data_IF_120651749133
#
_entry.id   IF_120651749133
#
_cell.length_a   1.000
_cell.length_b   1.000
_cell.length_c   1.000
_cell.angle_alpha   90.00
_cell.angle_beta   90.00
_cell.angle_gamma   90.00
#
_symmetry.space_group_name_H-M   'P 1'
#
loop_
_entity.id
_entity.type
_entity.pdbx_description
1 polymer ?
#
# COMPACT_ATOMS: atom_id res chain seq x y z
N UNK A 1 26.39 10.81 0.15
CA UNK A 1 25.39 11.49 -0.16
C UNK A 1 24.97 12.82 0.14
N UNK A 2 25.36 13.36 -0.84
CA UNK A 2 25.18 14.77 -0.63
C UNK A 2 23.55 15.35 -0.34
N UNK A 3 23.67 15.95 1.20
CA UNK A 3 22.28 16.51 1.98
C UNK A 3 21.96 17.35 1.35
N UNK A 4 21.36 17.88 0.21
CA UNK A 4 20.42 19.16 -0.07
C UNK A 4 19.74 19.97 1.00
N UNK A 5 20.33 21.05 1.01
CA UNK A 5 19.67 22.11 2.06
C UNK A 5 18.53 22.72 1.38
N UNK A 6 17.53 22.74 1.56
CA UNK A 6 16.64 23.59 0.84
C UNK A 6 15.82 25.00 1.40
N UNK A 7 17.13 25.22 2.34
CA UNK A 7 17.09 26.67 2.99
C UNK A 7 17.19 27.99 2.03
N UNK A 8 17.85 27.69 0.51
CA UNK A 8 18.48 28.65 -0.38
C UNK A 8 17.89 28.80 -1.15
N UNK A 9 16.29 27.93 -1.18
CA UNK A 9 15.18 28.12 -2.73
C UNK A 9 14.76 29.31 -2.52
N UNK A 10 14.12 29.51 -1.00
CA UNK A 10 13.14 30.18 -1.31
C UNK A 10 13.62 32.46 -0.94
N UNK A 11 14.36 32.28 -0.96
CA UNK A 11 15.22 33.90 -0.87
C UNK A 11 14.98 34.46 -1.92
N UNK A 12 14.91 33.49 -3.01
CA UNK A 12 14.70 34.66 -4.44
C UNK A 12 13.65 35.13 -5.07
N UNK A 13 12.29 34.75 -4.15
CA UNK A 13 10.69 35.48 -4.50
C UNK A 13 10.27 36.60 -3.90
N UNK A 14 11.19 37.27 -3.05
CA UNK A 14 10.98 38.11 -2.67
C UNK A 14 11.44 39.93 -3.35
N UNK A 15 12.05 39.61 -4.37
CA UNK A 15 12.86 41.16 -4.52
C UNK A 15 12.07 41.53 -6.23
N UNK A 16 10.44 41.03 -6.19
CA UNK A 16 9.82 41.48 -7.49
C UNK A 16 8.94 42.32 -6.78
N UNK A 17 8.99 43.49 -7.09
CA UNK A 17 7.74 44.77 -7.24
C UNK A 17 8.18 45.55 -6.40
N UNK A 18 8.99 46.88 -6.50
CA UNK A 18 9.19 48.15 -5.62
C UNK A 18 9.08 49.00 -7.21
N UNK A 19 8.03 49.70 -7.52
CA UNK A 19 7.77 51.51 -8.08
C UNK A 19 6.37 51.93 -8.02
N UNK A 20 6.50 53.21 -7.21
CA UNK A 20 5.47 53.52 -6.86
C UNK A 20 4.31 54.32 -7.65
N UNK A 21 2.94 54.91 -7.50
CA UNK A 21 3.27 56.11 -6.24
C UNK A 21 1.66 55.97 -5.95
N UNK A 22 1.13 56.25 -4.51
CA UNK A 22 -0.05 57.22 -4.14
C UNK A 22 -1.53 57.02 -4.61
N UNK A 23 -2.15 56.36 -3.09
CA UNK A 23 -3.80 56.57 -3.03
C UNK A 23 -3.58 56.68 -1.76
N UNK A 24 -4.52 57.41 -0.58
CA UNK A 24 -4.96 57.13 0.37
C UNK A 24 -6.09 56.30 0.59
N UNK A 25 -5.91 55.01 1.33
CA UNK A 25 -6.75 54.05 1.47
C UNK A 25 -6.83 53.62 2.83
N UNK A 26 -7.80 53.98 3.95
CA UNK A 26 -7.21 53.50 5.25
C UNK A 26 -6.82 52.07 5.43
N UNK A 27 -6.47 51.29 6.56
CA UNK A 27 -5.78 50.48 6.46
C UNK A 27 -6.99 49.32 6.62
N UNK A 28 -7.57 49.01 5.57
CA UNK A 28 -8.23 47.85 5.06
C UNK A 28 -6.38 46.89 4.78
N UNK A 29 -5.92 46.37 6.20
CA UNK A 29 -4.89 45.25 5.92
C UNK A 29 -5.86 44.13 5.34
N UNK A 30 -5.03 43.89 3.84
CA UNK A 30 -5.06 42.97 2.99
C UNK A 30 -5.48 41.45 4.53
N UNK A 31 -7.00 40.45 4.18
CA UNK A 31 -7.34 39.62 5.19
C UNK A 31 -6.31 38.98 4.52
N UNK A 32 -5.11 38.88 4.84
CA UNK A 32 -4.36 37.62 4.85
C UNK A 32 -4.66 36.83 5.49
N UNK A 33 -5.38 35.68 4.82
CA UNK A 33 -5.82 34.70 5.60
C UNK A 33 -5.21 34.19 6.50
N UNK A 34 -5.13 34.16 7.68
CA UNK A 34 -4.42 34.02 9.07
C UNK A 34 -4.21 32.41 8.86
N UNK A 35 -3.14 31.62 8.06
CA UNK A 35 -2.97 30.17 8.19
C UNK A 35 -2.30 29.41 9.78
N UNK A 36 -3.51 29.22 10.18
CA UNK A 36 -4.11 28.66 11.51
C UNK A 36 -3.52 27.06 11.07
N UNK A 37 -2.84 26.39 9.95
CA UNK A 37 -2.43 25.09 9.90
C UNK A 37 -1.20 25.07 10.42
N UNK A 38 -1.32 23.92 11.34
CA UNK A 38 -0.22 23.68 12.33
C UNK A 38 0.44 22.41 11.51
N UNK A 39 1.61 21.56 12.04
CA UNK A 39 2.13 20.77 11.52
C UNK A 39 1.46 19.47 12.20
N UNK A 40 1.01 19.68 13.42
CA UNK A 40 0.24 18.61 14.36
C UNK A 40 -1.35 18.38 13.75
N UNK A 41 -1.83 19.34 12.87
CA UNK A 41 -2.87 19.31 12.20
C UNK A 41 -3.21 18.33 11.06
N UNK A 42 -1.93 17.85 10.38
CA UNK A 42 -1.10 16.42 9.89
C UNK A 42 -1.24 15.32 10.11
N UNK A 43 -2.18 14.32 10.11
CA UNK A 43 -1.62 13.34 10.12
C UNK A 43 -1.24 12.54 8.82
N UNK A 44 0.23 11.81 8.94
CA UNK A 44 0.39 11.24 7.89
C UNK A 44 -0.42 9.90 7.74
N UNK A 45 -1.63 9.56 6.84
CA UNK A 45 -2.25 8.40 6.62
C UNK A 45 -1.76 7.61 5.70
N UNK A 46 -1.38 5.80 5.62
CA UNK A 46 -1.07 5.24 4.57
C UNK A 46 -2.37 4.88 3.90
N UNK A 47 -3.07 5.66 2.59
CA UNK A 47 -4.23 5.23 1.71
C UNK A 47 -4.39 3.88 1.19
N UNK A 48 -3.96 3.67 0.26
CA UNK A 48 -3.75 2.79 -0.55
C UNK A 48 -2.56 2.31 -1.36
N UNK A 49 -2.13 0.51 -1.63
CA UNK A 49 -0.80 0.41 -2.51
C UNK A 49 -1.60 0.53 -3.77
N UNK A 50 -1.04 0.97 -4.49
CA UNK A 50 -1.16 1.04 -5.89
C UNK A 50 -0.16 0.12 -6.47
N UNK A 51 -0.31 -0.22 -7.64
CA UNK A 51 0.68 -0.89 -8.76
C UNK A 51 0.77 -2.75 -8.07
N UNK A 52 1.90 -3.08 -9.17
CA UNK A 52 2.18 -4.44 -8.72
C UNK A 52 3.21 -4.73 -7.18
N UNK A 53 3.19 -5.45 -6.60
CA UNK A 53 3.70 -5.74 -5.45
C UNK A 53 5.50 -5.80 -5.51
N UNK A 54 6.05 -5.65 -4.91
CA UNK A 54 7.41 -5.53 -5.38
C UNK A 54 8.04 -6.92 -5.15
N UNK A 55 8.87 -7.42 -6.03
CA UNK A 55 9.23 -9.06 -6.65
C UNK A 55 7.91 -10.29 -6.35
N UNK A 56 7.13 -10.26 -7.13
CA UNK A 56 6.28 -11.18 -7.12
C UNK A 56 6.84 -12.63 -7.41
N UNK A 57 6.65 -13.05 -7.12
CA UNK A 57 6.99 -14.65 -7.67
C UNK A 57 6.22 -15.46 -7.37
N UNK A 58 4.64 -15.58 -7.51
CA UNK A 58 3.90 -16.57 -7.45
C UNK A 58 2.26 -16.02 -7.94
N UNK A 59 1.66 -16.64 -8.51
CA UNK A 59 0.20 -15.79 -8.85
C UNK A 59 -0.68 -16.45 -9.32
N UNK A 60 -2.35 -16.80 -8.85
CA UNK A 60 -2.89 -17.58 -9.06
C UNK A 60 -4.30 -16.70 -9.16
N UNK A 61 -5.06 -17.76 -9.98
CA UNK A 61 -6.64 -17.10 -10.02
C UNK A 61 -7.62 -17.57 -10.05
N UNK A 62 -8.62 -17.40 -9.37
CA UNK A 62 -10.16 -18.27 -9.35
C UNK A 62 -10.99 -17.81 -10.47
N UNK A 63 -11.48 -18.57 -11.51
CA UNK A 63 -12.63 -18.10 -12.40
C UNK A 63 -13.84 -18.09 -12.30
N UNK A 64 -13.88 -18.99 -11.14
CA UNK A 64 -15.09 -18.24 -10.37
C UNK A 64 -15.73 -16.95 -9.95
N UNK A 65 -14.72 -17.46 -8.68
CA UNK A 65 -14.56 -16.45 -8.04
C UNK A 65 -14.52 -14.94 -8.23
N UNK A 66 -13.31 -14.86 -9.75
CA UNK A 66 -12.83 -13.24 -10.31
C UNK A 66 -11.78 -12.66 -8.82
N UNK A 67 -11.12 -13.83 -8.43
CA UNK A 67 -10.17 -13.51 -7.22
C UNK A 67 -8.79 -13.69 -8.01
N UNK A 68 -7.45 -12.65 -8.04
CA UNK A 68 -6.16 -12.93 -7.98
C UNK A 68 -5.64 -12.78 -6.64
N UNK A 69 -4.78 -13.74 -6.64
CA UNK A 69 -3.87 -14.01 -5.75
C UNK A 69 -2.34 -13.71 -5.92
N UNK A 70 -1.68 -12.74 -5.44
CA UNK A 70 -0.29 -12.33 -5.82
C UNK A 70 0.75 -12.83 -4.67
N UNK A 71 1.84 -13.64 -4.85
CA UNK A 71 2.57 -14.15 -3.41
C UNK A 71 4.09 -13.48 -4.07
N UNK A 72 4.35 -12.86 -2.61
CA UNK A 72 6.21 -12.17 -3.10
C UNK A 72 7.18 -13.02 -2.50
N UNK A 73 8.15 -12.80 -3.04
CA UNK A 73 9.51 -13.29 -2.30
C UNK A 73 9.72 -12.61 -0.85
N UNK A 74 8.77 -11.86 -0.12
CA UNK A 74 8.95 -11.69 1.13
C UNK A 74 7.98 -11.89 1.73
N UNK A 75 7.60 -12.96 1.15
CA UNK A 75 6.15 -13.75 2.00
C UNK A 75 5.44 -12.55 2.25
N UNK A 76 4.70 -11.85 1.27
CA UNK A 76 3.45 -10.98 1.55
C UNK A 76 3.03 -11.48 0.40
N UNK A 77 1.29 -11.85 1.27
CA UNK A 77 0.09 -12.38 -0.48
C UNK A 77 -1.10 -11.18 -0.50
N UNK A 78 -1.24 -10.54 -1.39
CA UNK A 78 -1.67 -9.44 -2.19
C UNK A 78 -3.18 -10.27 -2.55
N UNK A 79 -4.34 -9.91 -2.25
CA UNK A 79 -5.32 -10.50 -3.21
C UNK A 79 -6.10 -9.45 -3.40
N UNK A 80 -6.29 -9.17 -4.77
CA UNK A 80 -7.06 -8.17 -5.80
C UNK A 80 -8.55 -9.47 -6.02
N UNK A 81 -9.80 -8.78 -5.22
CA UNK A 81 -11.03 -9.38 -5.49
C UNK A 81 -11.82 -8.63 -6.44
N UNK A 82 -12.09 -9.03 -7.99
CA UNK A 82 -12.59 -8.34 -8.79
C UNK A 82 -14.06 -8.78 -8.69
N UNK A 83 -14.92 -9.04 -7.40
CA UNK A 83 -16.48 -9.13 -7.75
C UNK A 83 -16.89 -8.11 -7.79
N UNK A 84 -17.85 -8.38 -8.77
CA UNK A 84 -19.11 -7.18 -9.54
C UNK A 84 -18.41 -6.06 -10.01
N UNK A 85 -17.45 -5.21 -10.38
CA UNK A 85 -16.98 -4.19 -10.63
C UNK A 85 -16.84 -2.89 -9.52
N UNK A 86 -16.47 -3.55 -8.29
CA UNK A 86 -16.31 -2.59 -7.15
C UNK A 86 -15.12 -2.87 -6.94
N UNK A 87 -14.48 -1.33 -7.36
CA UNK A 87 -12.94 -1.66 -7.15
C UNK A 87 -12.53 -1.53 -5.18
N UNK A 88 -11.74 -1.99 -5.30
CA UNK A 88 -11.20 -1.86 -3.37
C UNK A 88 -11.27 -2.94 -2.42
N UNK A 89 -11.74 -4.06 -2.71
CA UNK A 89 -11.41 -5.34 -2.22
C UNK A 89 -10.06 -6.27 -2.01
N UNK A 90 -9.23 -5.06 -2.22
CA UNK A 90 -7.39 -5.46 -1.68
C UNK A 90 -7.28 -5.56 -0.47
N UNK A 91 -7.16 -6.94 -0.65
CA UNK A 91 -6.55 -7.68 0.55
C UNK A 91 -4.93 -7.68 1.11
N UNK A 92 -4.26 -6.94 1.89
CA UNK A 92 -2.31 -7.61 1.96
C UNK A 92 -2.34 -8.79 3.46
N UNK A 93 -2.09 -9.10 3.15
CA UNK A 93 -1.54 -10.58 4.26
C UNK A 93 -0.20 -10.66 4.04
N UNK A 94 0.33 -11.15 5.59
CA UNK A 94 1.68 -11.37 5.39
C UNK A 94 2.28 -12.65 5.85
N UNK A 95 2.30 -13.76 5.53
CA UNK A 95 3.07 -14.94 6.13
C UNK A 95 4.09 -14.29 7.26
N UNK A 96 3.57 -15.30 8.47
CA UNK A 96 5.10 -14.88 9.69
C UNK A 96 6.60 -15.53 9.66
N UNK A 97 6.57 -16.33 8.52
CA UNK A 97 8.13 -16.52 8.49
C UNK A 97 8.49 -15.99 7.75
N UNK A 98 8.12 -15.09 6.59
CA UNK A 98 8.35 -13.75 5.03
C UNK A 98 9.27 -14.69 4.29
N UNK A 99 9.21 -16.12 4.66
CA UNK A 99 9.31 -16.53 3.28
C UNK A 99 9.23 -16.36 1.80
N UNK A 100 10.12 -16.61 0.76
CA UNK A 100 8.74 -16.36 -0.52
C UNK A 100 8.26 -17.44 -0.78
N UNK A 101 6.60 -16.61 -1.17
CA UNK A 101 5.78 -17.57 -1.80
C UNK A 101 6.12 -18.37 -3.20
N UNK A 102 6.37 -19.68 -3.09
CA UNK A 102 7.12 -20.69 -4.41
C UNK A 102 5.88 -20.38 -5.51
N UNK A 103 4.50 -21.10 -4.41
CA UNK A 103 3.44 -21.24 -5.06
C UNK A 103 2.18 -20.69 -4.45
N UNK A 104 1.27 -20.64 -5.81
CA UNK A 104 -0.31 -20.37 -5.12
C UNK A 104 -1.71 -21.49 -5.69
N UNK A 105 -2.32 -21.66 -4.99
CA UNK A 105 -2.91 -22.38 -5.28
C UNK A 105 -4.64 -22.39 -4.71
N UNK A 106 -5.46 -22.04 -5.52
CA UNK A 106 -6.68 -21.67 -5.58
C UNK A 106 -7.89 -22.80 -5.35
N UNK A 107 -8.63 -23.52 -4.14
CA UNK A 107 -9.14 -24.06 -4.35
C UNK A 107 -10.74 -23.98 -4.72
N UNK A 108 -11.02 -24.15 -5.82
CA UNK A 108 -12.17 -23.21 -6.93
C UNK A 108 -13.40 -23.21 -6.46
N UNK A 109 -13.92 -22.42 -6.12
CA UNK A 109 -15.07 -22.14 -5.76
C UNK A 109 -15.30 -22.10 -4.19
N UNK A 110 -14.50 -22.93 -3.70
CA UNK A 110 -14.45 -22.69 -2.32
C UNK A 110 -14.24 -21.97 -1.34
N UNK A 111 -13.29 -20.91 -2.18
CA UNK A 111 -13.32 -19.73 -1.01
C UNK A 111 -11.80 -19.62 -0.15
N UNK A 112 -10.88 -20.82 -0.80
CA UNK A 112 -9.96 -20.93 -0.05
C UNK A 112 -9.03 -20.96 -0.54
N UNK A 113 -7.31 -20.64 -0.55
CA UNK A 113 -6.40 -20.47 -0.99
C UNK A 113 -4.87 -21.18 -0.50
N UNK A 114 -4.19 -22.21 -0.98
CA UNK A 114 -3.01 -22.97 -0.28
C UNK A 114 -1.91 -22.19 -0.84
N UNK A 115 -1.27 -22.17 -0.05
CA UNK A 115 0.02 -20.94 -0.51
C UNK A 115 1.37 -21.97 -0.11
N UNK A 116 2.01 -22.05 -0.66
CA UNK A 116 3.53 -22.99 -0.17
C UNK A 116 4.50 -22.17 -0.26
N UNK A 117 5.32 -21.92 0.51
CA UNK A 117 6.52 -21.28 0.99
C UNK A 117 8.04 -21.58 0.67
N UNK A 118 8.77 -20.92 0.42
CA UNK A 118 10.74 -21.79 0.40
C UNK A 118 10.95 -21.89 1.61
N UNK A 119 10.21 -22.19 2.94
CA UNK A 119 10.62 -22.57 4.24
C UNK A 119 10.45 -23.94 4.68
N UNK A 120 9.68 -24.75 3.24
CA UNK A 120 9.23 -26.08 3.50
C UNK A 120 7.81 -26.06 4.43
N UNK A 121 7.60 -24.42 4.13
CA UNK A 121 5.51 -24.57 5.26
C UNK A 121 4.51 -24.44 3.95
N UNK A 122 3.62 -24.90 4.17
CA UNK A 122 2.37 -25.03 3.38
C UNK A 122 1.05 -24.14 3.91
N UNK A 123 0.26 -23.46 3.70
CA UNK A 123 -0.81 -22.52 4.60
C UNK A 123 -1.89 -23.08 3.53
N UNK A 124 -2.87 -23.29 4.46
CA UNK A 124 -4.14 -23.09 3.98
C UNK A 124 -4.99 -21.87 4.45
N UNK A 125 -5.12 -21.17 3.45
CA UNK A 125 -6.03 -19.67 3.82
C UNK A 125 -7.41 -19.58 3.66
N UNK A 126 -8.49 -19.04 4.59
CA UNK A 126 -9.92 -18.98 4.58
C UNK A 126 -9.55 -17.44 3.98
N UNK A 127 -10.67 -17.42 3.07
CA UNK A 127 -11.56 -16.45 1.66
C UNK A 127 -12.09 -15.38 2.07
N UNK A 128 -13.13 -16.98 2.82
CA UNK A 128 -14.71 -16.70 3.22
C UNK A 128 -15.11 -15.64 3.97
N UNK A 129 -14.20 -14.63 4.71
CA UNK A 129 -14.05 -13.70 5.95
C UNK A 129 -13.26 -12.39 5.16
N UNK A 130 -13.61 -11.64 5.50
CA UNK A 130 -13.71 -9.86 5.33
C UNK A 130 -12.10 -10.16 5.49
N UNK A 131 -11.35 -10.30 6.25
CA UNK A 131 -9.52 -10.76 6.28
C UNK A 131 -9.43 -12.14 6.37
N UNK A 132 -8.90 -12.44 4.88
CA UNK A 132 -7.91 -13.49 5.08
C UNK A 132 -7.25 -14.23 6.50
N UNK A 133 -7.24 -15.65 6.75
CA UNK A 133 -7.14 -16.10 7.93
C UNK A 133 -6.25 -17.52 7.37
N UNK A 134 -5.14 -17.71 7.80
CA UNK A 134 -4.42 -19.17 7.88
C UNK A 134 -5.72 -19.89 8.62
N UNK A 135 -5.96 -21.07 8.36
CA UNK A 135 -6.88 -22.16 8.84
C UNK A 135 -5.55 -23.47 9.37
N UNK A 136 -5.07 -23.47 8.48
CA UNK A 136 -3.52 -24.85 8.54
C UNK A 136 -2.69 -24.31 8.15
N UNK A 137 -1.34 -24.69 9.22
CA UNK A 137 0.18 -24.93 8.52
C UNK A 137 0.87 -26.18 8.87
N UNK A 138 1.06 -26.40 7.68
CA UNK A 138 2.13 -27.62 7.42
C UNK A 138 3.20 -27.47 7.18
N UNK A 139 4.29 -28.02 8.30
CA UNK A 139 5.86 -27.35 7.69
C UNK A 139 6.27 -29.05 7.48
N UNK A 140 7.22 -29.29 6.40
CA UNK A 140 7.28 -30.56 5.65
C UNK A 140 8.85 -30.65 6.22
N UNK A 141 9.45 -31.63 6.70
CA UNK A 141 10.93 -32.32 6.32
C UNK A 141 11.29 -32.54 5.10
N UNK A 142 12.27 -32.25 4.78
CA UNK A 142 13.39 -32.62 3.64
C UNK A 142 13.19 -33.66 4.10
N UNK A 143 12.69 -35.41 2.89
CA UNK A 143 13.37 -37.02 3.17
C UNK A 143 14.68 -36.83 3.03
N UNK A 144 15.63 -37.43 3.88
CA UNK A 144 16.80 -38.01 3.84
C UNK A 144 17.25 -38.88 2.61
#
# INVERSE_FOLDING_TARGET
MKKFNIRKVLDGLKEVSSSTPSVQVGPQENHLIQETLQSDHFQLCKTVRHGFPYQPSSMAFDPVQKILAIGTQSGALRLDAFRFGRPGVECYCQHESGAAVIQLQFLINEGALVSALADDSVHLWNLRQKRPAILHSLKFSKER
#
